data_IF_895812481037
#
_entry.id   IF_895812481037
#
_cell.length_a   1.000
_cell.length_b   1.000
_cell.length_c   1.000
_cell.angle_alpha   90.00
_cell.angle_beta   90.00
_cell.angle_gamma   90.00
#
_symmetry.space_group_name_H-M   'P 1'
#
loop_
_entity.id
_entity.type
_entity.pdbx_description
1 polymer ?
#
# COMPACT_ATOMS: atom_id res chain seq x y z
N UNK A 1 -16.34 -10.68 10.80
CA UNK A 1 -17.43 -10.01 10.88
C UNK A 1 -18.94 -11.48 11.04
N UNK A 2 -20.28 -11.22 11.56
CA UNK A 2 -20.98 -11.97 12.16
C UNK A 2 -21.89 -12.29 11.03
N UNK A 3 -22.39 -14.08 10.27
CA UNK A 3 -23.37 -13.74 9.55
C UNK A 3 -24.44 -14.31 10.25
N UNK A 4 -25.67 -13.73 9.32
CA UNK A 4 -26.57 -13.76 9.74
C UNK A 4 -27.24 -15.00 9.64
N UNK A 5 -28.61 -15.34 9.88
CA UNK A 5 -28.75 -16.18 10.22
C UNK A 5 -30.62 -16.82 9.69
N UNK A 6 -30.77 -17.17 8.43
CA UNK A 6 -31.74 -16.42 8.24
C UNK A 6 -32.73 -18.07 7.15
N UNK A 7 -33.67 -18.28 7.67
CA UNK A 7 -34.53 -19.63 7.81
C UNK A 7 -35.97 -19.03 6.71
N UNK A 8 -36.19 -20.19 5.44
CA UNK A 8 -37.34 -20.23 5.04
C UNK A 8 -37.81 -22.06 4.68
N UNK A 9 -38.78 -21.95 3.34
CA UNK A 9 -39.42 -23.04 3.35
C UNK A 9 -38.54 -24.43 2.48
N UNK A 10 -37.27 -23.34 1.60
CA UNK A 10 -36.44 -24.30 1.11
C UNK A 10 -34.92 -23.46 1.20
N UNK A 11 -33.69 -24.06 0.52
CA UNK A 11 -32.53 -23.02 0.84
C UNK A 11 -32.56 -22.28 -0.46
N UNK A 12 -33.03 -22.05 -1.77
CA UNK A 12 -33.50 -21.12 -2.08
C UNK A 12 -33.45 -19.71 -1.90
N UNK A 13 -35.04 -20.11 -0.97
CA UNK A 13 -35.51 -19.08 -0.73
C UNK A 13 -34.75 -18.69 0.32
N UNK A 14 -33.93 -19.23 0.88
CA UNK A 14 -33.81 -18.49 2.19
C UNK A 14 -31.87 -17.44 1.98
N UNK A 15 -31.64 -18.05 0.30
CA UNK A 15 -30.59 -17.12 -0.07
C UNK A 15 -31.38 -16.49 -0.68
N UNK A 16 -32.60 -15.98 -1.06
CA UNK A 16 -33.03 -15.27 -1.95
C UNK A 16 -33.46 -13.88 -0.93
N UNK A 17 -33.87 -14.50 0.43
CA UNK A 17 -34.48 -13.46 1.76
C UNK A 17 -32.99 -13.01 2.54
N UNK A 18 -32.16 -13.80 1.89
CA UNK A 18 -30.73 -12.88 2.64
C UNK A 18 -29.68 -11.99 1.64
N UNK A 19 -30.49 -12.83 0.27
CA UNK A 19 -29.63 -11.14 -0.83
C UNK A 19 -30.60 -10.16 -0.71
N UNK A 20 -31.74 -10.26 -0.17
CA UNK A 20 -32.50 -8.75 0.20
C UNK A 20 -32.40 -8.41 1.43
N UNK A 21 -32.07 -9.10 2.66
CA UNK A 21 -31.92 -8.66 4.03
C UNK A 21 -30.32 -7.88 3.99
N UNK A 22 -29.31 -8.36 3.27
CA UNK A 22 -27.91 -7.94 3.26
C UNK A 22 -27.93 -6.85 1.70
N UNK A 23 -28.73 -7.00 1.52
CA UNK A 23 -28.62 -5.91 0.19
C UNK A 23 -27.47 -6.22 -0.72
N UNK A 24 -27.39 -7.49 -0.97
CA UNK A 24 -26.16 -8.09 -2.02
C UNK A 24 -26.59 -8.72 -3.50
N UNK A 25 -25.96 -9.12 -4.31
CA UNK A 25 -25.77 -9.52 -4.99
C UNK A 25 -25.51 -11.26 -5.19
N UNK A 26 -26.02 -12.34 -5.52
CA UNK A 26 -25.24 -13.77 -5.62
C UNK A 26 -24.26 -13.98 -5.85
N UNK A 27 -23.13 -13.29 -6.44
CA UNK A 27 -21.62 -12.97 -6.47
C UNK A 27 -20.66 -12.79 -5.54
N UNK A 28 -21.97 -11.93 -4.49
CA UNK A 28 -21.52 -11.41 -3.13
C UNK A 28 -21.74 -11.82 -2.31
N UNK A 29 -22.27 -12.76 -1.86
CA UNK A 29 -22.77 -13.85 -0.91
C UNK A 29 -21.70 -14.68 -0.33
N UNK A 30 -21.51 -14.96 0.50
CA UNK A 30 -20.89 -15.85 1.09
C UNK A 30 -22.06 -16.73 2.62
N UNK A 31 -22.75 -17.65 1.97
CA UNK A 31 -23.16 -18.53 2.88
C UNK A 31 -22.87 -20.15 3.45
N UNK A 32 -23.32 -20.85 4.28
CA UNK A 32 -23.73 -22.10 4.77
C UNK A 32 -24.95 -22.52 5.29
N UNK A 33 -25.24 -23.82 4.41
CA UNK A 33 -26.21 -24.58 4.95
C UNK A 33 -26.50 -25.35 5.94
N UNK A 34 -26.71 -24.54 7.01
CA UNK A 34 -27.17 -25.05 8.82
C UNK A 34 -28.41 -26.41 8.43
N UNK A 35 -29.43 -26.31 8.27
CA UNK A 35 -29.99 -27.44 7.79
C UNK A 35 -30.59 -27.10 5.92
N UNK A 36 -31.03 -28.47 6.03
CA UNK A 36 -31.67 -28.02 4.45
C UNK A 36 -33.33 -28.29 4.34
N UNK A 37 -34.06 -28.43 5.86
CA UNK A 37 -35.27 -28.31 6.02
C UNK A 37 -35.57 -30.12 5.29
N UNK A 38 -36.56 -30.11 6.04
CA UNK A 38 -37.72 -31.71 4.98
C UNK A 38 -38.71 -31.14 5.04
N UNK A 39 -39.49 -32.10 3.63
CA UNK A 39 -40.13 -31.94 3.39
C UNK A 39 -41.07 -33.00 4.36
N UNK A 40 -42.10 -32.57 4.77
CA UNK A 40 -42.54 -33.86 6.07
C UNK A 40 -44.06 -34.77 5.02
N UNK A 41 -44.36 -36.17 5.77
CA UNK A 41 -44.82 -36.85 4.76
C UNK A 41 -45.99 -36.20 4.41
N UNK A 42 -46.24 -36.17 3.11
CA UNK A 42 -47.09 -35.56 2.20
C UNK A 42 -47.60 -34.13 2.88
N UNK A 43 -46.49 -33.51 3.01
CA UNK A 43 -46.31 -31.72 3.16
C UNK A 43 -47.40 -30.88 4.12
N UNK A 44 -47.89 -31.64 4.96
CA UNK A 44 -48.81 -31.11 6.19
C UNK A 44 -48.45 -31.82 7.85
N UNK A 45 -47.56 -32.22 7.80
CA UNK A 45 -46.77 -32.90 9.30
C UNK A 45 -45.57 -33.13 9.31
N UNK A 46 -44.83 -32.29 10.10
CA UNK A 46 -43.42 -32.36 10.41
C UNK A 46 -42.26 -31.49 9.24
N UNK A 47 -42.77 -30.87 8.59
CA UNK A 47 -42.05 -29.71 7.79
C UNK A 47 -40.85 -28.63 8.99
N UNK A 48 -39.59 -29.25 8.54
CA UNK A 48 -38.23 -28.16 9.32
C UNK A 48 -37.76 -27.29 8.34
N UNK A 49 -37.92 -25.98 8.61
CA UNK A 49 -37.56 -24.99 7.61
C UNK A 49 -36.20 -25.21 7.20
N UNK A 50 -35.57 -24.52 5.95
CA UNK A 50 -34.20 -24.59 5.68
C UNK A 50 -33.68 -23.31 6.48
N UNK A 51 -32.29 -23.67 7.19
CA UNK A 51 -31.35 -23.03 7.25
C UNK A 51 -30.27 -22.69 6.87
N UNK A 52 -29.79 -21.27 6.54
CA UNK A 52 -28.57 -20.89 6.34
C UNK A 52 -27.94 -20.25 6.99
N UNK A 53 -26.85 -19.68 7.35
CA UNK A 53 -25.76 -18.80 7.67
C UNK A 53 -25.35 -18.02 6.61
N UNK A 54 -25.50 -16.39 6.39
CA UNK A 54 -24.96 -15.72 5.40
C UNK A 54 -24.33 -14.77 5.58
N UNK A 55 -23.71 -14.27 4.94
CA UNK A 55 -22.76 -12.36 5.14
C UNK A 55 -22.33 -12.16 3.66
N UNK A 56 -21.89 -11.02 3.51
CA UNK A 56 -21.85 -10.65 2.30
C UNK A 56 -19.74 -11.12 1.94
N UNK A 57 -19.69 -11.54 0.90
CA UNK A 57 -18.86 -11.72 0.36
C UNK A 57 -17.84 -10.55 0.68
N UNK A 58 -16.69 -11.01 1.62
CA UNK A 58 -15.84 -9.80 2.14
C UNK A 58 -14.93 -9.29 0.72
N UNK A 59 -15.06 -7.72 0.88
CA UNK A 59 -14.03 -7.35 -0.73
C UNK A 59 -12.75 -7.06 -0.78
N UNK A 60 -11.67 -7.09 -1.46
CA UNK A 60 -10.51 -6.58 -1.26
C UNK A 60 -10.28 -5.25 -0.44
N UNK A 61 -10.91 -4.21 -0.71
CA UNK A 61 -10.99 -2.89 0.09
C UNK A 61 -11.17 -3.26 1.89
N UNK A 62 -12.34 -4.23 2.07
CA UNK A 62 -13.09 -5.25 3.51
C UNK A 62 -11.37 -5.42 3.45
N UNK A 63 -11.11 -6.80 3.20
CA UNK A 63 -9.71 -7.26 3.56
C UNK A 63 -8.61 -5.83 4.21
N UNK A 64 -8.21 -4.99 3.16
CA UNK A 64 -6.75 -4.02 3.64
C UNK A 64 -7.40 -3.52 4.80
N UNK A 65 -8.79 -2.73 4.28
CA UNK A 65 -9.47 -2.28 5.55
C UNK A 65 -9.17 -2.55 7.15
N UNK A 66 -9.84 -3.99 7.05
CA UNK A 66 -9.65 -4.55 9.00
C UNK A 66 -8.26 -4.68 9.03
N UNK A 67 -7.84 -5.42 8.00
CA UNK A 67 -5.79 -5.92 7.83
C UNK A 67 -5.26 -4.19 8.75
N UNK A 68 -5.53 -3.15 8.05
CA UNK A 68 -4.64 -1.86 8.19
C UNK A 68 -5.86 -1.49 9.93
N UNK A 69 -6.84 -1.55 10.38
CA UNK A 69 -7.63 -1.26 11.41
C UNK A 69 -7.00 -1.84 12.50
N UNK A 70 -7.26 -3.37 12.26
CA UNK A 70 -6.65 -3.83 13.61
C UNK A 70 -4.89 -3.89 13.76
N UNK A 71 -4.23 -3.43 12.95
CA UNK A 71 -2.91 -3.09 13.01
C UNK A 71 -2.74 -1.54 13.59
N UNK A 72 -3.61 -0.52 13.39
CA UNK A 72 -3.35 1.01 14.21
C UNK A 72 -4.18 0.59 15.29
N UNK A 73 -5.26 -0.29 15.39
CA UNK A 73 -5.58 0.09 17.08
C UNK A 73 -4.68 -1.03 17.90
N UNK A 74 -3.83 -1.71 17.11
CA UNK A 74 -2.71 -2.35 18.19
C UNK A 74 -1.57 -1.36 18.63
N UNK A 75 -1.43 -0.01 17.92
CA UNK A 75 -0.62 0.55 17.81
C UNK A 75 -1.37 2.23 18.50
N UNK A 76 -2.77 1.90 18.43
CA UNK A 76 -3.21 3.37 19.62
C UNK A 76 -3.05 4.41 18.73
N UNK A 77 -3.54 4.35 17.40
CA UNK A 77 -3.88 5.41 16.24
C UNK A 77 -4.93 5.49 15.92
N UNK A 78 -5.02 7.13 15.76
CA UNK A 78 -6.61 7.04 15.36
C UNK A 78 -6.28 7.45 13.80
N UNK A 79 -6.64 5.84 12.63
CA UNK A 79 -6.08 6.55 11.12
C UNK A 79 -7.85 6.57 10.22
N UNK A 80 -8.00 7.37 10.06
CA UNK A 80 -8.98 7.35 9.23
C UNK A 80 -8.44 7.40 7.48
N UNK A 81 -9.46 5.86 6.92
CA UNK A 81 -9.11 5.39 5.44
C UNK A 81 -9.86 5.11 4.38
N UNK A 82 -9.59 5.40 3.47
CA UNK A 82 -10.33 5.76 2.21
C UNK A 82 -10.21 4.45 1.22
N UNK A 83 -10.13 3.22 0.71
CA UNK A 83 -9.85 2.52 -0.13
C UNK A 83 -10.78 2.66 -1.49
N UNK A 84 -10.31 2.30 -2.38
CA UNK A 84 -10.58 2.44 -4.33
C UNK A 84 -10.13 1.56 -4.58
N UNK A 85 -10.75 0.17 -5.48
CA UNK A 85 -10.22 -0.75 -6.19
C UNK A 85 -10.55 -0.03 -8.06
N UNK A 86 -9.58 -0.12 -8.36
CA UNK A 86 -10.00 0.27 -10.08
C UNK A 86 -9.46 -1.10 -10.69
N UNK A 87 -10.48 -1.51 -10.95
CA UNK A 87 -10.50 -2.96 -11.81
C UNK A 87 -9.97 -3.09 -12.56
N UNK A 88 -9.71 -2.37 -13.60
CA UNK A 88 -9.27 -2.07 -14.96
C UNK A 88 -7.63 -1.67 -14.77
N UNK A 89 -7.34 -1.18 -14.10
CA UNK A 89 -5.81 -1.31 -13.79
C UNK A 89 -5.28 -2.30 -12.86
N UNK A 90 -6.02 -3.01 -12.64
CA UNK A 90 -5.98 -3.90 -10.89
C UNK A 90 -5.22 -3.05 -10.12
N UNK A 91 -5.74 -2.42 -9.60
CA UNK A 91 -5.22 -1.19 -8.58
C UNK A 91 -5.97 -1.20 -7.57
N UNK A 92 -5.39 -1.33 -6.03
CA UNK A 92 -6.13 -0.71 -4.54
C UNK A 92 -5.24 0.35 -4.37
N UNK A 93 -6.37 1.13 -4.68
CA UNK A 93 -5.66 2.86 -3.90
C UNK A 93 -6.19 2.86 -2.63
N UNK A 94 -5.34 3.17 -1.52
CA UNK A 94 -5.77 3.16 -0.39
C UNK A 94 -5.44 4.68 0.12
N UNK A 95 -6.07 5.57 0.94
CA UNK A 95 -5.66 6.87 1.22
C UNK A 95 -5.87 6.75 2.74
N UNK A 96 -4.80 7.60 3.58
CA UNK A 96 -4.91 7.33 5.22
C UNK A 96 -4.70 9.12 5.63
N UNK A 97 -5.66 9.20 6.64
CA UNK A 97 -5.50 10.81 6.65
C UNK A 97 -5.78 10.27 8.68
N UNK A 98 -5.18 11.43 9.54
CA UNK A 98 -5.61 11.66 10.85
C UNK A 98 -4.68 12.59 11.20
N UNK A 99 -4.56 12.42 12.92
CA UNK A 99 -3.78 13.48 13.41
C UNK A 99 -2.20 12.93 13.21
N UNK A 100 -2.19 11.53 13.34
CA UNK A 100 -0.50 10.65 13.92
C UNK A 100 0.00 10.61 12.84
N UNK A 101 -0.45 11.14 11.23
CA UNK A 101 0.62 10.68 10.09
C UNK A 101 2.21 10.76 10.41
N UNK A 102 2.99 11.36 10.72
CA UNK A 102 3.89 11.69 11.00
C UNK A 102 4.64 10.24 11.48
N UNK A 103 3.94 9.74 12.20
CA UNK A 103 4.57 8.29 12.75
C UNK A 103 4.40 7.30 11.54
N UNK A 104 3.13 7.01 11.05
CA UNK A 104 2.92 6.32 9.69
C UNK A 104 3.45 6.76 8.56
N UNK A 105 3.99 7.78 8.23
CA UNK A 105 4.80 8.11 7.23
C UNK A 105 6.41 7.48 7.78
N UNK A 106 6.62 7.93 9.16
CA UNK A 106 8.23 7.33 9.53
C UNK A 106 9.05 8.00 8.45
N UNK A 107 10.59 8.21 9.37
CA UNK A 107 11.78 8.45 8.85
C UNK A 107 11.54 7.88 7.32
N UNK A 108 11.30 9.34 6.37
CA UNK A 108 11.66 9.49 5.65
C UNK A 108 10.21 8.15 4.71
N UNK A 109 8.93 8.42 5.19
CA UNK A 109 8.51 7.37 4.15
C UNK A 109 8.70 5.75 4.13
N UNK A 110 9.72 5.32 5.56
CA UNK A 110 9.89 4.24 6.03
C UNK A 110 8.85 3.10 5.80
N UNK A 111 8.00 3.89 6.99
CA UNK A 111 6.80 3.10 8.05
C UNK A 111 5.80 2.93 6.54
N UNK A 112 5.53 3.95 5.85
CA UNK A 112 4.03 3.95 4.87
C UNK A 112 5.03 3.10 3.67
N UNK A 113 6.25 2.99 3.25
CA UNK A 113 6.29 1.91 2.54
C UNK A 113 6.63 0.13 2.81
N UNK A 114 7.18 0.13 4.76
CA UNK A 114 6.65 -1.47 5.01
C UNK A 114 4.68 -1.30 5.44
N UNK A 115 4.50 -1.22 5.50
CA UNK A 115 3.05 -1.21 5.35
C UNK A 115 1.98 -1.44 4.25
N UNK A 116 2.86 -0.74 3.02
CA UNK A 116 2.38 -1.41 1.66
C UNK A 116 2.35 -2.48 1.19
N UNK A 117 3.63 -2.67 1.79
CA UNK A 117 4.10 -4.00 1.90
C UNK A 117 3.48 -5.12 2.23
N UNK A 118 3.63 -5.11 3.83
CA UNK A 118 2.00 -5.94 4.43
C UNK A 118 0.81 -6.04 3.95
N UNK A 119 0.28 -4.81 3.59
CA UNK A 119 -0.99 -4.82 2.83
C UNK A 119 -1.01 -5.75 1.81
N UNK A 120 -0.03 -5.49 0.40
CA UNK A 120 0.13 -5.90 -0.66
C UNK A 120 0.43 -7.90 -0.26
N UNK A 121 0.97 -8.24 0.27
CA UNK A 121 0.75 -9.56 0.80
C UNK A 121 -0.48 -9.92 1.26
N UNK A 122 -1.50 -9.25 2.09
CA UNK A 122 -2.43 -9.72 2.52
C UNK A 122 -3.20 -9.90 1.46
N UNK A 123 -3.24 -8.84 0.34
CA UNK A 123 -4.19 -8.73 -0.71
C UNK A 123 -3.92 -9.70 -1.83
N UNK A 124 -2.80 -9.87 -1.87
CA UNK A 124 -2.24 -11.03 -3.09
C UNK A 124 -2.26 -12.20 -2.25
N UNK A 125 -2.36 -12.71 -1.02
CA UNK A 125 -1.80 -14.42 -0.40
C UNK A 125 -3.10 -15.00 -1.50
N UNK A 126 -4.47 -14.55 -1.71
CA UNK A 126 -5.43 -15.63 -2.12
C UNK A 126 -5.86 -15.15 -3.50
N UNK A 127 -5.47 -14.21 -3.53
CA UNK A 127 -5.75 -13.84 -5.62
C UNK A 127 -4.93 -14.19 -6.29
N UNK A 128 -5.57 -14.76 -7.84
CA UNK A 128 -5.53 -15.31 -8.52
C UNK A 128 -4.63 -14.09 -9.10
N UNK A 129 -5.40 -13.33 -9.66
CA UNK A 129 -4.58 -11.64 -10.13
C UNK A 129 -3.96 -10.97 -9.27
N UNK A 130 -2.05 -10.32 -9.79
CA UNK A 130 -1.44 -9.67 -9.22
C UNK A 130 -2.57 -8.13 -8.95
N UNK A 131 -2.49 -7.69 -7.75
CA UNK A 131 -3.20 -6.29 -7.71
C UNK A 131 -1.95 -5.34 -6.81
N UNK A 132 -2.09 -4.31 -7.12
CA UNK A 132 -1.10 -3.27 -7.22
C UNK A 132 -1.42 -2.53 -6.47
N UNK A 133 -1.45 -2.36 -4.96
CA UNK A 133 -1.48 -1.75 -3.64
C UNK A 133 -0.47 -0.26 -3.46
N UNK A 134 -1.43 0.74 -4.02
CA UNK A 134 -0.60 1.60 -3.53
C UNK A 134 -1.34 2.63 -2.23
N UNK A 135 -0.52 2.84 -1.32
CA UNK A 135 -0.94 3.18 0.07
C UNK A 135 -0.24 4.80 -0.26
N UNK A 136 -0.96 5.91 -0.02
CA UNK A 136 -0.12 7.00 0.32
C UNK A 136 -1.13 7.76 1.62
N UNK A 137 -0.61 8.75 2.25
CA UNK A 137 -1.29 9.46 2.98
C UNK A 137 -0.64 11.18 2.54
N UNK A 138 -1.93 12.07 2.27
CA UNK A 138 -1.86 13.52 2.37
C UNK A 138 -0.83 14.07 1.24
N UNK A 139 -0.80 12.97 0.20
CA UNK A 139 -0.08 13.16 -1.05
C UNK A 139 1.60 13.23 -0.59
N UNK A 140 1.99 12.21 0.79
CA UNK A 140 3.13 12.59 1.00
C UNK A 140 4.03 11.82 0.00
N UNK A 141 4.12 11.62 -0.76
CA UNK A 141 5.46 10.64 -2.00
C UNK A 141 5.19 11.82 -2.89
N UNK A 142 4.52 12.45 -3.16
CA UNK A 142 4.71 13.86 -3.89
C UNK A 142 5.43 15.25 -3.31
N UNK A 143 5.00 15.30 -2.29
CA UNK A 143 5.72 16.71 -1.64
C UNK A 143 6.87 16.21 -1.18
N UNK A 144 7.15 14.75 -0.46
CA UNK A 144 8.60 14.54 -0.58
C UNK A 144 9.46 14.58 -2.31
N UNK A 145 8.89 14.21 -3.07
CA UNK A 145 9.79 14.25 -4.51
C UNK A 145 10.42 15.62 -4.67
N UNK A 146 9.42 16.25 -4.20
CA UNK A 146 9.75 17.75 -4.42
C UNK A 146 10.28 18.41 -3.62
N UNK A 147 10.51 18.39 -2.15
CA UNK A 147 11.39 18.50 -1.31
C UNK A 147 13.08 17.61 -1.36
N UNK A 148 13.26 16.73 -2.26
CA UNK A 148 14.08 15.84 -2.16
C UNK A 148 14.77 16.72 -3.82
N UNK A 149 13.94 17.12 -4.74
CA UNK A 149 14.66 17.74 -6.11
C UNK A 149 14.91 19.51 -5.39
N UNK A 150 14.38 20.10 -4.62
CA UNK A 150 14.96 21.27 -4.33
C UNK A 150 16.00 20.81 -3.23
N UNK A 151 16.33 19.86 -2.57
CA UNK A 151 17.16 19.55 -1.47
C UNK A 151 18.41 19.90 -2.62
N UNK A 152 18.87 19.00 -3.83
CA UNK A 152 19.46 18.68 -4.84
C UNK A 152 19.57 19.51 -5.54
N UNK A 153 19.11 20.36 -5.55
CA UNK A 153 19.20 22.25 -6.16
C UNK A 153 19.93 23.05 -5.34
N UNK A 154 19.51 23.15 -4.18
CA UNK A 154 20.20 24.19 -3.00
C UNK A 154 21.75 23.43 -2.74
N UNK A 155 22.13 22.21 -2.97
CA UNK A 155 23.10 20.97 -2.80
C UNK A 155 24.20 21.26 -3.93
N UNK A 156 23.72 21.78 -5.00
CA UNK A 156 24.10 21.54 -6.65
C UNK A 156 24.88 23.12 -6.01
N UNK A 157 24.13 24.16 -5.68
CA UNK A 157 24.58 25.56 -5.70
C UNK A 157 25.60 25.69 -4.89
N UNK A 158 25.69 25.29 -3.48
CA UNK A 158 26.74 25.15 -2.40
C UNK A 158 27.33 24.80 -3.18
N UNK A 159 27.87 23.80 -3.59
CA UNK A 159 28.96 22.61 -4.48
C UNK A 159 29.79 23.38 -5.33
N UNK A 160 29.04 24.66 -6.24
CA UNK A 160 29.49 25.21 -7.02
C UNK A 160 30.17 25.91 -6.58
N UNK A 161 29.35 26.63 -5.51
CA UNK A 161 30.05 28.13 -4.91
C UNK A 161 31.09 28.13 -3.97
N UNK A 162 30.99 26.83 -2.78
CA UNK A 162 32.18 26.35 -2.53
C UNK A 162 33.41 25.49 -2.79
N UNK A 163 33.14 25.14 -4.34
CA UNK A 163 34.00 24.07 -4.38
C UNK A 163 34.46 22.57 -3.98
N UNK A 164 33.49 22.56 -2.84
CA UNK A 164 33.55 21.43 -1.92
C UNK A 164 32.33 20.26 -1.91
N UNK A 165 32.97 19.20 -2.59
CA UNK A 165 31.60 17.91 -2.11
C UNK A 165 30.89 18.15 -1.04
N UNK A 166 29.42 17.53 -1.36
CA UNK A 166 28.90 17.32 -0.16
C UNK A 166 28.21 15.80 -0.14
N UNK A 167 28.39 15.26 0.87
CA UNK A 167 27.72 13.92 0.87
C UNK A 167 26.56 14.17 1.31
N UNK A 168 25.48 13.31 1.08
CA UNK A 168 23.82 13.78 1.78
C UNK A 168 23.89 12.45 2.54
N UNK A 169 22.46 12.51 3.25
CA UNK A 169 22.09 11.87 4.07
C UNK A 169 22.02 10.24 3.35
N UNK A 170 22.13 8.81 4.32
CA UNK A 170 21.68 8.05 3.71
C UNK A 170 20.34 7.90 3.44
N UNK A 171 19.97 7.23 2.10
CA UNK A 171 18.46 6.87 1.46
C UNK A 171 18.45 5.90 0.62
N UNK A 172 16.89 6.04 0.41
CA UNK A 172 16.43 4.77 -0.11
C UNK A 172 16.91 4.43 -1.63
N UNK A 173 17.12 3.59 -2.24
CA UNK A 173 17.53 3.78 -4.12
C UNK A 173 16.65 4.58 -4.88
N UNK A 174 15.55 4.72 -4.68
CA UNK A 174 14.21 5.30 -5.18
C UNK A 174 14.55 7.44 -4.83
N UNK A 175 14.55 7.47 -3.79
CA UNK A 175 15.06 8.73 -3.42
C UNK A 175 16.32 9.07 -3.88
N UNK A 176 17.27 8.28 -3.85
CA UNK A 176 18.32 8.20 -4.37
C UNK A 176 18.63 8.77 -6.28
N UNK A 177 17.42 8.03 -6.72
CA UNK A 177 17.03 8.31 -8.46
C UNK A 177 16.44 9.97 -8.75
N UNK A 178 15.57 10.20 -7.39
CA UNK A 178 15.02 11.51 -7.60
C UNK A 178 16.40 12.56 -7.77
N UNK A 179 16.92 12.67 -6.93
CA UNK A 179 18.08 12.86 -6.80
C UNK A 179 19.35 13.09 -7.99
N UNK A 180 19.15 11.74 -8.13
CA UNK A 180 20.22 11.50 -9.71
C UNK A 180 19.67 12.68 -10.88
N UNK A 181 18.31 12.06 -10.64
CA UNK A 181 17.55 12.43 -12.18
C UNK A 181 17.32 13.85 -11.82
N UNK A 182 17.14 14.57 -10.88
CA UNK A 182 17.23 15.88 -10.98
C UNK A 182 18.20 17.13 -11.38
N UNK A 183 19.39 16.44 -11.52
CA UNK A 183 20.60 16.76 -11.45
C UNK A 183 21.61 16.39 -12.94
N UNK A 184 20.84 15.55 -13.62
CA UNK A 184 21.48 14.95 -14.44
C UNK A 184 21.65 15.59 -15.28
N UNK A 185 21.10 16.83 -15.86
CA UNK A 185 21.41 17.96 -16.97
C UNK A 185 22.26 18.70 -16.23
N UNK A 186 22.61 18.68 -14.92
CA UNK A 186 23.31 19.50 -14.50
C UNK A 186 24.44 20.18 -15.15
N UNK A 187 25.32 21.26 -15.93
CA UNK A 187 26.71 21.80 -16.73
C UNK A 187 28.03 21.35 -15.66
N UNK A 188 27.80 21.56 -13.97
CA UNK A 188 29.08 22.18 -13.51
C UNK A 188 29.06 20.63 -12.39
N UNK A 189 28.07 20.26 -11.98
CA UNK A 189 28.21 18.91 -10.97
C UNK A 189 27.78 17.63 -11.53
N UNK A 190 28.35 16.60 -11.22
CA UNK A 190 28.05 15.28 -10.90
C UNK A 190 27.62 14.68 -9.79
N UNK A 191 26.64 13.47 -10.10
CA UNK A 191 25.76 12.68 -8.56
C UNK A 191 26.66 11.58 -8.66
N UNK A 192 27.06 10.73 -7.53
CA UNK A 192 27.47 9.34 -7.44
C UNK A 192 26.52 8.59 -6.46
N UNK A 193 26.37 7.41 -6.12
CA UNK A 193 26.10 6.84 -5.09
C UNK A 193 27.15 6.10 -4.53
N UNK A 194 26.94 6.27 -3.04
CA UNK A 194 28.06 5.39 -2.52
C UNK A 194 28.14 5.40 -0.79
N UNK A 195 28.42 4.25 -0.68
CA UNK A 195 28.59 3.12 0.41
C UNK A 195 27.49 2.16 0.25
N UNK A 196 27.23 0.92 1.17
CA UNK A 196 26.45 -0.08 0.90
C UNK A 196 25.07 0.36 1.81
N UNK A 197 24.07 -0.21 0.92
CA UNK A 197 22.73 0.03 2.16
C UNK A 197 22.70 -0.77 3.14
N UNK A 198 22.18 0.09 4.14
CA UNK A 198 21.02 1.02 4.69
C UNK A 198 22.20 2.55 4.66
N UNK A 199 23.57 2.57 4.57
CA UNK A 199 23.85 3.84 4.75
C UNK A 199 24.26 4.30 3.39
N UNK A 200 23.81 4.37 2.42
CA UNK A 200 24.31 4.15 1.11
C UNK A 200 23.22 5.86 0.64
N UNK A 201 24.68 6.88 0.08
CA UNK A 201 24.35 7.63 -0.05
C UNK A 201 24.25 8.44 -1.37
N UNK A 202 24.09 9.56 -1.56
CA UNK A 202 24.24 10.36 -2.86
C UNK A 202 25.54 11.98 -2.25
N UNK A 203 26.36 11.28 -3.53
CA UNK A 203 27.57 12.19 -2.98
C UNK A 203 27.52 13.21 -4.52
N UNK A 204 27.23 15.06 -4.11
CA UNK A 204 27.05 15.97 -5.12
C UNK A 204 28.66 16.63 -5.36
N UNK A 205 29.24 16.62 -6.17
CA UNK A 205 30.57 16.60 -6.16
C UNK A 205 30.75 17.68 -7.94
N UNK A 206 31.62 18.42 -8.25
CA UNK A 206 31.92 19.17 -9.05
C UNK A 206 32.54 17.89 -10.49
N UNK A 207 32.26 18.24 -12.10
CA UNK A 207 32.34 17.68 -12.61
C UNK A 207 33.96 17.61 -13.35
N UNK A 208 34.54 18.69 -13.07
CA UNK A 208 35.96 18.56 -12.86
C UNK A 208 36.95 18.26 -11.74
N UNK A 209 36.49 17.55 -10.51
CA UNK A 209 36.81 17.09 -9.34
C UNK A 209 36.52 16.00 -10.00
N UNK A 210 35.53 15.14 -10.23
CA UNK A 210 35.33 13.63 -10.57
C UNK A 210 36.23 13.13 -11.94
N UNK A 211 36.32 14.12 -12.90
CA UNK A 211 37.69 13.57 -13.94
C UNK A 211 38.93 13.06 -13.52
N UNK A 212 39.13 14.08 -12.59
CA UNK A 212 40.60 13.98 -11.75
C UNK A 212 40.62 12.57 -10.54
N UNK A 213 39.64 12.37 -10.02
CA UNK A 213 39.57 11.09 -9.20
C UNK A 213 39.47 9.52 -10.10
N UNK A 214 38.59 9.56 -11.20
CA UNK A 214 38.87 8.39 -12.16
C UNK A 214 40.25 8.13 -12.80
N UNK A 215 40.90 9.08 -13.17
CA UNK A 215 42.24 9.01 -13.85
C UNK A 215 43.29 8.55 -12.54
N UNK A 216 42.93 9.04 -11.65
CA UNK A 216 43.77 8.19 -10.55
C UNK A 216 43.64 6.40 -10.17
N UNK A 217 42.14 6.35 -9.70
CA UNK A 217 42.04 4.94 -9.78
C UNK A 217 42.16 4.27 -10.87
N UNK A 218 42.42 4.50 -12.56
CA UNK A 218 43.18 4.16 -13.68
C UNK A 218 43.97 3.57 -13.35
N UNK A 219 45.20 4.44 -12.83
CA UNK A 219 46.62 4.64 -12.77
C UNK A 219 47.19 3.39 -11.78
N UNK A 220 46.34 3.18 -10.67
CA UNK A 220 46.52 1.76 -9.67
C UNK A 220 45.79 0.61 -9.54
N UNK A 221 45.50 0.35 -11.19
CA UNK A 221 44.91 -0.80 -11.62
C UNK A 221 46.07 -1.28 -12.50
#
# INVERSE_FOLDING_TARGET
MDMITVSAKTVDEAITKALIELGTTSDKLEYEIVDKGSNGILGIIGSKPAVIRAKKKETMEDKAMTFLSDMFGAMDLGVQMEASYHEKDKELSINMSGDDMGILIGKRGQTLDSLQYLVSLVINKENEDYIRVKLDTENYRERRKETLETLAKNIAYKVKRTRRSVSLEPMNPYERRIIHSALQNDKFVVTRSEGEDPFRHVVISLKKDYSKKERYQEKEK
#
